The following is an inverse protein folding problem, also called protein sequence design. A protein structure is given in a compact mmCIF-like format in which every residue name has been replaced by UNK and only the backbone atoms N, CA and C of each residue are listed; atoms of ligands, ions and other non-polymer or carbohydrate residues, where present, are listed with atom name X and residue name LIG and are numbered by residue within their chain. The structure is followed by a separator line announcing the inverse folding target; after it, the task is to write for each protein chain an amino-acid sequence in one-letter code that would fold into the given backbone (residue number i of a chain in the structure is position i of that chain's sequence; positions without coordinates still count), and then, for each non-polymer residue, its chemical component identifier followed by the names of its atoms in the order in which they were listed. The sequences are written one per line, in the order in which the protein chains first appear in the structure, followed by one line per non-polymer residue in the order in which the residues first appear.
data_IF_479239337271
#
_entry.id   IF_479239337271
#
_cell.length_a   1.000
_cell.length_b   1.000
_cell.length_c   1.000
_cell.angle_alpha   90.00
_cell.angle_beta   90.00
_cell.angle_gamma   90.00
#
_symmetry.space_group_name_H-M   'P 1'
#
loop_
_entity.id
_entity.type
_entity.pdbx_description
1 polymer ?
#
# COMPACT_ATOMS: atom_id res chain seq x y z
N UNK A 1 3.73 3.60 16.11
CA UNK A 1 3.06 4.55 14.90
C UNK A 1 4.18 4.79 13.73
N UNK A 2 5.59 5.08 14.36
CA UNK A 2 6.54 5.39 13.01
C UNK A 2 6.71 4.64 12.25
N UNK A 3 6.39 3.23 12.33
CA UNK A 3 6.70 2.57 11.24
C UNK A 3 5.12 2.37 9.81
N UNK A 4 4.39 1.94 10.77
CA UNK A 4 3.11 1.90 9.57
C UNK A 4 3.40 3.36 8.77
N UNK A 5 3.72 4.35 9.40
CA UNK A 5 3.53 5.58 8.00
C UNK A 5 4.46 5.67 7.60
N UNK A 6 5.62 5.01 8.05
CA UNK A 6 6.86 4.84 6.29
C UNK A 6 6.16 3.90 5.64
N UNK A 7 5.83 2.68 5.62
CA UNK A 7 5.61 1.86 5.06
C UNK A 7 4.21 2.14 3.91
N UNK A 8 3.27 3.38 4.64
CA UNK A 8 2.09 3.89 3.34
C UNK A 8 3.18 5.10 2.77
N UNK A 9 4.23 5.61 3.29
CA UNK A 9 4.81 6.69 2.39
C UNK A 9 5.71 6.14 0.75
N UNK A 10 6.42 5.02 1.66
CA UNK A 10 7.50 4.51 1.06
C UNK A 10 6.02 3.62 -0.46
N UNK A 11 4.73 3.10 -0.02
CA UNK A 11 4.42 2.40 -0.84
C UNK A 11 3.35 3.95 -1.93
N UNK A 12 2.83 5.07 -1.12
CA UNK A 12 2.62 5.81 -2.10
C UNK A 12 3.55 6.67 -3.26
N UNK A 13 4.89 6.54 -2.75
CA UNK A 13 6.34 7.16 -3.58
C UNK A 13 6.43 6.15 -4.94
N UNK A 14 6.69 5.02 -4.49
CA UNK A 14 6.44 3.66 -5.32
C UNK A 14 5.35 3.61 -6.27
N UNK A 15 4.32 4.00 -6.05
CA UNK A 15 2.54 4.14 -6.44
C UNK A 15 2.80 5.10 -8.03
N UNK A 16 3.32 6.37 -7.41
CA UNK A 16 3.54 7.14 -8.41
C UNK A 16 4.42 7.07 -9.53
N UNK A 17 5.75 6.22 -8.62
CA UNK A 17 7.01 5.89 -9.81
C UNK A 17 6.17 5.14 -10.83
N UNK A 18 5.42 3.67 -10.43
CA UNK A 18 4.89 2.84 -11.13
C UNK A 18 4.00 3.13 -11.85
N UNK A 19 3.17 4.43 -11.89
CA UNK A 19 2.41 5.36 -12.76
C UNK A 19 2.78 5.75 -14.20
N UNK A 20 3.77 6.73 -12.97
CA UNK A 20 4.87 6.96 -14.52
C UNK A 20 5.85 6.39 -15.41
N UNK A 21 6.32 5.29 -14.72
CA UNK A 21 6.71 4.17 -15.68
C UNK A 21 5.73 3.70 -16.48
N UNK A 22 4.34 3.26 -16.28
CA UNK A 22 3.85 2.81 -17.42
C UNK A 22 3.72 3.37 -18.01
N UNK A 23 3.08 4.54 -17.61
CA UNK A 23 3.15 5.61 -18.53
C UNK A 23 3.96 6.30 -19.92
N UNK A 24 5.66 5.99 -19.31
CA UNK A 24 6.45 6.13 -20.55
C UNK A 24 6.96 4.77 -20.89
N UNK A 25 6.13 3.54 -21.05
CA UNK A 25 6.41 2.41 -21.29
C UNK A 25 7.19 1.73 -21.12
N UNK A 26 7.87 2.14 -19.76
CA UNK A 26 8.56 1.08 -19.06
C UNK A 26 8.42 -0.08 -18.15
N UNK A 27 8.08 -0.69 -19.17
CA UNK A 27 7.15 -2.10 -17.83
C UNK A 27 7.73 -2.45 -17.23
N UNK A 28 8.91 -2.97 -17.33
CA UNK A 28 9.80 -4.01 -16.14
C UNK A 28 10.08 -3.31 -14.66
N UNK A 29 10.27 -1.63 -15.30
CA UNK A 29 10.29 -0.51 -14.20
C UNK A 29 8.88 -0.49 -13.30
N UNK A 30 7.69 0.02 -13.69
CA UNK A 30 6.51 -0.51 -13.78
C UNK A 30 6.16 -1.24 -12.70
N UNK A 31 6.64 -2.60 -13.40
CA UNK A 31 6.17 -4.20 -12.12
C UNK A 31 6.80 -4.28 -10.95
N UNK A 32 8.49 -3.95 -11.06
CA UNK A 32 9.44 -3.38 -10.06
C UNK A 32 9.19 -2.74 -9.10
N UNK A 33 8.22 -1.79 -9.25
CA UNK A 33 7.11 -0.47 -8.76
C UNK A 33 6.31 -1.26 -7.98
N UNK A 34 5.65 -1.63 -8.73
CA UNK A 34 4.31 -2.55 -8.43
C UNK A 34 4.35 -3.69 -7.12
N UNK A 35 5.83 -4.50 -7.35
CA UNK A 35 5.69 -5.64 -6.12
C UNK A 35 5.78 -4.37 -4.53
N UNK A 36 7.16 -3.64 -4.83
CA UNK A 36 7.19 -2.71 -3.97
C UNK A 36 5.61 -1.91 -3.19
N UNK A 37 5.01 -1.27 -3.98
CA UNK A 37 3.83 -1.02 -3.99
C UNK A 37 3.06 -2.33 -2.82
N UNK A 38 2.61 -3.06 -3.49
CA UNK A 38 2.18 -4.27 -3.15
C UNK A 38 2.62 -4.71 -1.53
N UNK A 39 4.21 -4.76 -1.21
CA UNK A 39 4.76 -5.56 -0.05
C UNK A 39 4.28 -4.14 1.11
N UNK A 40 4.54 -3.21 0.97
CA UNK A 40 4.58 -1.83 1.34
C UNK A 40 3.17 -1.71 1.75
N UNK A 41 1.59 -2.00 1.27
CA UNK A 41 0.84 -2.67 1.65
C UNK A 41 0.18 -2.92 2.74
N UNK A 42 0.64 -4.51 2.37
CA UNK A 42 0.68 -5.89 3.04
C UNK A 42 1.61 -5.43 4.39
N UNK A 43 2.82 -5.00 4.35
CA UNK A 43 3.22 -4.44 6.17
C UNK A 43 2.42 -3.24 6.37
N UNK A 44 2.49 -2.46 5.74
CA UNK A 44 1.52 -1.57 6.79
C UNK A 44 -0.08 -1.99 7.23
N UNK A 45 -0.48 -3.02 6.34
CA UNK A 45 -1.85 -3.34 6.84
C UNK A 45 -1.41 -4.34 7.99
N UNK A 46 -1.00 -5.32 8.34
CA UNK A 46 -0.58 -5.94 9.06
C UNK A 46 0.26 -5.48 10.56
N UNK A 47 0.92 -4.38 10.28
CA UNK A 47 1.52 -3.38 11.41
C UNK A 47 0.10 -2.63 12.19
N UNK A 48 -0.39 -2.10 11.13
CA UNK A 48 -2.04 -1.50 11.60
C UNK A 48 -2.79 -2.07 12.30
N UNK A 49 -3.00 -3.69 12.05
CA UNK A 49 -4.30 -4.57 12.80
C UNK A 49 -3.15 -4.76 14.06
N UNK A 50 -2.04 -5.32 14.11
CA UNK A 50 -1.42 -5.49 15.52
C UNK A 50 -1.35 -4.39 16.20
N UNK A 51 -1.15 -2.99 15.74
CA UNK A 51 -1.71 -2.30 16.92
C UNK A 51 -3.06 -1.67 17.22
N UNK A 52 -3.83 -1.70 16.00
CA UNK A 52 -5.22 -1.70 16.59
C UNK A 52 -5.65 -3.48 17.82
N UNK A 53 -4.84 -4.18 17.93
CA UNK A 53 -5.22 -5.64 18.75
C UNK A 53 -4.61 -5.22 19.74
N UNK A 54 -3.13 -4.54 19.79
CA UNK A 54 -2.42 -4.58 20.74
C UNK A 54 -2.69 -2.97 21.80
N UNK A 55 -3.49 -2.27 21.32
CA UNK A 55 -4.02 -1.06 21.53
C UNK A 55 -5.95 -0.98 21.92
N UNK A 56 -5.93 -0.75 22.56
CA UNK A 56 -7.75 -0.87 22.36
C UNK A 56 -8.11 1.00 21.91
N UNK A 57 -8.09 0.92 20.70
CA UNK A 57 -8.58 2.22 19.65
C UNK A 57 -8.62 3.29 20.42
N UNK A 58 -7.78 3.50 21.41
CA UNK A 58 -7.57 5.36 21.49
C UNK A 58 -7.54 6.12 20.78
N UNK A 59 -6.17 5.89 19.58
CA UNK A 59 -5.84 7.03 18.39
C UNK A 59 -5.57 6.44 17.29
N UNK A 60 -5.69 5.65 16.84
CA UNK A 60 -5.01 5.07 15.23
C UNK A 60 -5.27 6.37 14.59
N UNK A 61 -4.48 7.20 14.99
CA UNK A 61 -4.34 8.69 14.17
C UNK A 61 -4.80 8.79 12.34
N UNK A 62 -6.68 9.39 12.23
CA UNK A 62 -6.93 9.24 10.81
C UNK A 62 -6.16 10.09 9.99
N UNK A 63 -4.68 9.94 10.35
CA UNK A 63 -4.20 10.59 8.92
C UNK A 63 -3.53 9.26 8.21
N UNK A 64 -3.38 8.28 9.40
CA UNK A 64 -2.71 6.75 8.71
C UNK A 64 -4.05 6.28 7.96
N UNK A 65 -4.98 6.29 8.74
CA UNK A 65 -5.88 5.42 7.90
C UNK A 65 -6.46 5.84 6.31
N UNK A 66 -6.49 7.28 6.67
CA UNK A 66 -6.90 8.39 5.14
C UNK A 66 -5.87 7.78 4.55
N UNK A 67 -4.28 7.70 4.54
CA UNK A 67 -3.49 7.51 4.25
C UNK A 67 -3.15 6.25 3.29
N UNK A 68 -3.54 5.19 4.08
CA UNK A 68 -3.60 3.56 3.59
C UNK A 68 -5.09 3.56 2.74
N UNK A 69 -5.93 4.04 3.53
CA UNK A 69 -6.82 3.91 2.19
C UNK A 69 -6.97 4.86 1.07
N UNK A 70 -5.85 5.96 0.98
CA UNK A 70 -5.14 6.49 -0.39
C UNK A 70 -4.32 5.35 -1.24
N UNK A 71 -3.66 4.51 -0.56
CA UNK A 71 -2.55 3.93 -1.02
C UNK A 71 -3.40 2.25 -1.79
N UNK A 72 -4.37 2.19 -1.30
CA UNK A 72 -5.55 0.98 -1.35
C UNK A 72 -6.58 1.61 -2.41
N UNK A 73 -6.55 2.62 -2.82
CA UNK A 73 -7.45 2.89 -4.17
C UNK A 73 -6.62 2.98 -4.84
N UNK A 74 -5.05 3.53 -4.93
CA UNK A 74 -3.95 3.97 -6.10
C UNK A 74 -4.07 2.21 -6.35
N UNK A 75 -3.99 1.14 -5.30
CA UNK A 75 -3.47 -0.04 -5.86
C UNK A 75 -5.04 -0.83 -6.88
N UNK A 76 -6.13 -0.41 -6.38
CA UNK A 76 -7.43 -0.76 -7.73
C UNK A 76 -7.20 -0.08 -8.53
N UNK A 77 -6.92 1.09 -8.52
CA UNK A 77 -7.07 1.96 -10.13
C UNK A 77 -5.54 1.38 -10.69
N UNK A 78 -4.71 1.17 -10.27
CA UNK A 78 -3.57 0.37 -11.55
C UNK A 78 -3.50 -0.67 -11.63
N UNK A 79 -3.86 -1.69 -10.76
CA UNK A 79 -4.19 -3.54 -10.35
C UNK A 79 -5.03 -3.80 -9.97
N UNK A 80 -5.98 -3.45 -10.48
CA UNK A 80 -7.46 -3.91 -10.36
C UNK A 80 -7.23 -5.39 -9.97
N UNK A 81 -6.95 -6.79 -10.20
CA UNK A 81 -6.40 -7.79 -9.92
C UNK A 81 -5.64 -8.03 -8.69
N UNK A 82 -4.75 -7.29 -8.17
CA UNK A 82 -3.88 -7.20 -7.18
C UNK A 82 -4.70 -7.33 -5.64
N UNK A 83 -5.83 -6.71 -5.55
CA UNK A 83 -6.40 -6.60 -4.43
C UNK A 83 -7.28 -8.00 -4.59
N UNK A 84 -7.46 -8.59 -5.09
CA UNK A 84 -8.50 -9.95 -5.92
C UNK A 84 -8.09 -11.63 -5.71
N UNK A 85 -6.75 -11.27 -5.76
CA UNK A 85 -5.69 -12.48 -5.70
C UNK A 85 -5.69 -13.11 -4.30
N UNK A 86 -7.06 -13.36 -4.07
CA UNK A 86 -7.43 -14.48 -2.71
C UNK A 86 -8.11 -15.28 -3.39
N UNK A 87 -7.65 -16.61 -3.99
CA UNK A 87 -8.22 -17.90 -4.61
C UNK A 87 -7.48 -17.85 -5.10
N UNK A 88 -6.11 -19.16 -5.42
CA UNK A 88 -6.85 -20.35 -5.13
C UNK A 88 -5.67 -21.08 -3.81
N UNK A 89 -6.04 -21.76 -3.24
CA UNK A 89 -5.08 -22.15 -2.55
C UNK A 89 -5.86 -24.22 -1.87
#
# INVERSE_FOLDING_TARGET
MNLVRSQISFGLAYLAHARIAYGEGRVESGENAREIVLNSYRAATRFAAQLAAAQLAKDTDSSVRSRLEALRYGIEVLWPDAMHSREIA
#
